data_IF_824153820018
#
_entry.id   IF_824153820018
#
_cell.length_a   1.000
_cell.length_b   1.000
_cell.length_c   1.000
_cell.angle_alpha   90.00
_cell.angle_beta   90.00
_cell.angle_gamma   90.00
#
_symmetry.space_group_name_H-M   'P 1'
#
loop_
_entity.id
_entity.type
_entity.pdbx_description
1 polymer ?
#
# COMPACT_ATOMS: atom_id res chain seq x y z
N UNK A 1 -17.07 -0.24 3.40
CA UNK A 1 -16.41 -0.95 2.17
C UNK A 1 -16.54 -0.42 0.26
N UNK A 2 -17.98 -0.17 0.39
CA UNK A 2 -17.93 0.47 -0.83
C UNK A 2 -17.47 2.03 -1.44
N UNK A 3 -17.50 3.26 -0.64
CA UNK A 3 -17.14 4.17 -0.38
C UNK A 3 -15.12 4.18 -0.73
N UNK A 4 -14.63 3.20 -0.06
CA UNK A 4 -13.49 2.19 0.25
C UNK A 4 -12.48 2.19 -1.47
N UNK A 5 -13.56 1.18 -1.62
CA UNK A 5 -13.75 0.84 -3.46
C UNK A 5 -13.92 1.60 -4.34
N UNK A 6 -14.66 2.62 -4.34
CA UNK A 6 -15.10 3.83 -5.08
C UNK A 6 -14.19 4.58 -5.25
N UNK A 7 -13.66 5.13 -4.23
CA UNK A 7 -11.58 5.76 -3.84
C UNK A 7 -11.09 5.03 -4.40
N UNK A 8 -10.57 3.31 -4.36
CA UNK A 8 -9.77 2.70 -5.28
C UNK A 8 -10.18 2.85 -6.36
N UNK A 9 -11.01 2.75 -7.40
CA UNK A 9 -11.44 3.30 -8.82
C UNK A 9 -11.37 4.11 -9.37
N UNK A 10 -11.06 5.46 -8.49
CA UNK A 10 -10.28 6.54 -9.29
C UNK A 10 -8.57 6.18 -10.00
N UNK A 11 -8.10 5.96 -9.04
CA UNK A 11 -6.89 5.53 -9.40
C UNK A 11 -6.22 4.29 -10.23
N UNK A 12 -6.63 3.86 -11.33
CA UNK A 12 -6.50 2.74 -11.87
C UNK A 12 -5.10 2.41 -12.17
N UNK A 13 -4.14 3.34 -12.31
CA UNK A 13 -2.66 3.26 -12.21
C UNK A 13 -2.37 2.15 -10.94
N UNK A 14 -2.71 2.40 -10.08
CA UNK A 14 -2.27 1.86 -8.72
C UNK A 14 -3.16 0.66 -8.37
N UNK A 15 -2.39 -0.31 -8.53
CA UNK A 15 -2.79 -1.75 -8.44
C UNK A 15 -2.63 -2.23 -6.91
N UNK A 16 -4.32 -2.68 -6.14
CA UNK A 16 -3.82 -2.43 -4.76
C UNK A 16 -4.17 -3.92 -4.44
N UNK A 17 -3.05 -4.30 -3.43
CA UNK A 17 -3.54 -6.14 -3.13
C UNK A 17 -3.81 -5.89 -1.10
N UNK A 18 -4.77 -6.27 -1.01
CA UNK A 18 -5.21 -6.45 -0.02
C UNK A 18 -5.24 -7.95 1.12
N UNK A 19 -4.37 -8.46 1.57
CA UNK A 19 -4.33 -9.93 2.31
C UNK A 19 -4.87 -10.07 3.78
N UNK A 20 -5.25 -10.98 4.23
CA UNK A 20 -5.54 -11.29 5.73
C UNK A 20 -4.41 -12.37 6.25
N UNK A 21 -3.44 -11.59 7.47
CA UNK A 21 -2.28 -12.15 7.75
C UNK A 21 -2.52 -12.62 9.42
N UNK A 22 -4.18 -12.67 9.61
CA UNK A 22 -4.57 -13.61 10.59
C UNK A 22 -3.78 -14.92 11.36
N UNK A 23 -2.56 -15.27 12.30
CA UNK A 23 -1.70 -16.30 12.95
C UNK A 23 -0.94 -16.55 11.87
N UNK A 24 -0.17 -15.36 11.28
CA UNK A 24 0.78 -15.55 10.88
C UNK A 24 1.56 -14.51 10.91
N UNK A 25 1.49 -12.97 11.55
CA UNK A 25 1.63 -11.76 11.94
C UNK A 25 1.21 -11.42 13.17
N UNK A 26 1.49 -10.35 13.37
CA UNK A 26 1.15 -9.47 14.66
C UNK A 26 -0.13 -8.49 14.53
N UNK A 27 -0.10 -8.16 12.95
CA UNK A 27 -1.15 -7.03 12.12
C UNK A 27 -2.24 -8.28 11.28
N UNK A 28 -3.04 -7.72 11.46
CA UNK A 28 -5.06 -7.97 10.72
C UNK A 28 -4.25 -8.31 8.87
N UNK A 29 -3.80 -7.27 8.37
CA UNK A 29 -3.73 -7.27 7.05
C UNK A 29 -2.01 -6.95 6.72
N UNK A 30 -2.35 -7.43 5.53
CA UNK A 30 -0.84 -7.04 5.06
C UNK A 30 -1.34 -6.13 3.34
N UNK A 31 -1.72 -4.93 3.40
CA UNK A 31 -1.83 -4.22 2.10
C UNK A 31 -0.12 -3.97 1.40
N UNK A 32 -0.21 -3.90 -0.21
CA UNK A 32 0.50 -3.52 -0.62
C UNK A 32 0.06 -2.53 -1.94
N UNK A 33 0.44 -1.72 -2.46
CA UNK A 33 0.47 -1.12 -3.73
C UNK A 33 1.49 -0.95 -5.18
N UNK A 34 1.38 -1.27 -5.70
CA UNK A 34 1.99 -0.95 -6.99
C UNK A 34 1.62 -0.18 -8.06
N UNK A 35 2.91 0.65 -8.42
CA UNK A 35 2.70 1.61 -9.30
C UNK A 35 4.23 2.45 -10.07
N UNK A 36 3.65 2.44 -11.61
CA UNK A 36 4.64 3.21 -11.79
C UNK A 36 4.70 4.76 -11.92
N UNK A 37 3.70 5.45 -10.80
CA UNK A 37 3.49 6.55 -10.79
C UNK A 37 3.33 6.89 -9.45
N UNK A 38 4.01 7.41 -8.44
CA UNK A 38 4.25 7.28 -7.16
C UNK A 38 3.39 8.43 -6.55
N UNK A 39 3.28 9.41 -6.98
CA UNK A 39 2.52 10.56 -7.03
C UNK A 39 0.83 10.28 -6.77
N UNK A 40 0.19 9.47 -7.95
CA UNK A 40 -0.91 8.96 -7.50
C UNK A 40 -1.27 8.11 -6.46
N UNK A 41 -0.31 6.71 -5.71
CA UNK A 41 -0.13 6.89 -4.83
C UNK A 41 -0.47 7.41 -3.74
N UNK A 42 0.21 8.67 -3.61
CA UNK A 42 0.22 9.57 -2.27
C UNK A 42 -0.96 10.24 -2.31
N UNK A 43 -1.76 10.67 -3.53
CA UNK A 43 -3.03 11.33 -3.75
C UNK A 43 -4.11 10.28 -3.12
N UNK A 44 -3.95 8.89 -3.77
CA UNK A 44 -5.21 7.88 -3.49
C UNK A 44 -4.83 7.67 -1.81
N UNK A 45 -4.07 7.42 -1.57
CA UNK A 45 -3.54 7.12 0.31
C UNK A 45 -4.25 8.73 0.97
N UNK A 46 -3.68 9.78 0.58
CA UNK A 46 -4.73 10.99 1.10
C UNK A 46 -5.97 11.04 1.09
N UNK A 47 -6.85 10.71 0.08
CA UNK A 47 -8.30 10.52 -0.06
C UNK A 47 -8.75 9.15 0.37
N UNK A 48 -8.15 8.27 0.75
CA UNK A 48 -8.58 7.15 1.73
C UNK A 48 -8.36 7.55 3.20
N UNK A 49 -7.94 8.43 3.52
CA UNK A 49 -7.55 8.82 5.03
C UNK A 49 -9.39 10.25 5.12
N UNK A 50 -9.59 10.02 4.21
CA UNK A 50 -10.95 10.96 4.42
C UNK A 50 -11.69 10.15 4.31
N UNK A 51 -11.97 9.07 4.27
CA UNK A 51 -13.13 7.82 3.96
C UNK A 51 -13.82 7.51 5.41
N UNK A 52 -14.80 7.30 5.91
CA UNK A 52 -15.55 6.63 7.10
C UNK A 52 -14.54 5.53 7.82
N UNK A 53 -14.25 4.80 6.90
CA UNK A 53 -13.29 3.53 7.16
C UNK A 53 -12.10 3.86 8.18
N UNK A 54 -11.06 5.17 7.69
CA UNK A 54 -10.30 5.44 8.71
C UNK A 54 -10.32 5.77 9.97
N UNK A 55 -11.42 6.01 10.40
CA UNK A 55 -12.02 6.01 12.06
C UNK A 55 -11.93 4.79 12.70
N UNK A 56 -11.68 3.71 11.62
CA UNK A 56 -11.43 2.21 12.23
C UNK A 56 -9.82 1.49 12.44
N UNK A 57 -9.16 2.52 11.74
CA UNK A 57 -7.72 2.00 11.74
C UNK A 57 -6.96 2.03 12.97
N UNK A 58 -6.50 1.41 13.50
CA UNK A 58 -5.79 0.76 14.92
C UNK A 58 -4.26 1.40 15.04
N UNK A 59 -3.96 0.61 13.64
CA UNK A 59 -2.18 0.36 13.26
C UNK A 59 -2.18 0.81 11.70
N UNK A 60 -1.74 1.13 11.52
CA UNK A 60 -1.07 1.49 9.63
C UNK A 60 0.25 1.16 9.41
N UNK A 61 1.09 1.17 10.75
CA UNK A 61 2.98 1.73 10.28
C UNK A 61 3.57 0.35 10.78
N UNK A 62 4.84 -0.13 10.23
CA UNK A 62 5.65 0.49 9.62
C UNK A 62 4.94 0.75 8.13
N UNK A 63 5.66 1.78 7.41
CA UNK A 63 5.59 1.65 6.09
C UNK A 63 6.43 1.93 5.16
N UNK A 64 6.63 1.13 3.97
CA UNK A 64 7.74 0.90 3.38
C UNK A 64 7.70 1.49 1.67
N UNK A 65 8.41 2.24 1.91
CA UNK A 65 8.16 2.61 -0.23
C UNK A 65 9.52 1.93 -0.66
N UNK A 66 9.25 1.30 -1.45
CA UNK A 66 10.40 0.46 -2.58
C UNK A 66 10.80 0.73 -3.65
N UNK A 67 11.43 0.55 -4.58
CA UNK A 67 11.83 0.35 -6.13
C UNK A 67 11.91 -0.92 -6.50
N UNK A 68 11.08 -1.54 -7.32
CA UNK A 68 10.85 -2.53 -7.94
C UNK A 68 12.09 -3.10 -8.62
N UNK A 69 13.14 -3.46 -8.62
CA UNK A 69 14.65 -4.19 -9.27
C UNK A 69 14.83 -5.59 -9.23
N UNK A 70 15.74 -5.40 -10.55
CA UNK A 70 16.00 -7.29 -10.35
C UNK A 70 16.95 -7.31 -8.90
N UNK A 71 17.10 -9.09 -9.02
CA UNK A 71 17.78 -9.56 -7.57
C UNK A 71 19.38 -8.68 -7.95
N UNK A 72 20.02 -9.25 -9.02
CA UNK A 72 21.04 -8.16 -8.95
C UNK A 72 21.14 -6.76 -8.95
N UNK A 73 20.47 -6.04 -9.29
CA UNK A 73 20.37 -4.43 -8.85
C UNK A 73 20.36 -3.99 -7.30
N UNK A 74 19.01 -4.99 -6.62
CA UNK A 74 19.33 -5.34 -5.36
C UNK A 74 20.48 -5.31 -4.53
N UNK A 75 21.10 -6.53 -5.20
CA UNK A 75 22.33 -6.96 -4.11
C UNK A 75 23.32 -5.86 -4.47
N UNK A 76 23.28 -5.36 -5.55
CA UNK A 76 24.31 -4.14 -5.61
C UNK A 76 24.12 -3.00 -4.90
N UNK A 77 22.84 -2.40 -4.63
CA UNK A 77 22.49 -1.53 -3.63
C UNK A 77 22.74 -1.63 -2.47
N UNK A 78 23.56 -2.33 -1.54
CA UNK A 78 23.50 -3.01 -0.87
C UNK A 78 25.39 -2.00 -0.02
N UNK A 79 25.95 -1.34 -1.21
CA UNK A 79 27.13 -0.71 -1.42
C UNK A 79 28.37 -2.08 -1.21
N UNK A 80 28.26 -3.18 -1.87
CA UNK A 80 29.38 -4.29 -1.94
C UNK A 80 29.64 -3.80 -3.41
#
# INVERSE_FOLDING_TARGET
MDEHIFVGNKYPSVKLNTSYCFGIDDYEFVVAFETDSPDDFLDLVQELRETEGSRYIKEDTPIFSCVAMSIEDAVKSLGC
#
